data_IF_049457044871
#
_entry.id   IF_049457044871
#
_cell.length_a   1.000
_cell.length_b   1.000
_cell.length_c   1.000
_cell.angle_alpha   90.00
_cell.angle_beta   90.00
_cell.angle_gamma   90.00
#
_symmetry.space_group_name_H-M   'P 1'
#
loop_
_entity.id
_entity.type
_entity.pdbx_description
1 polymer ?
#
# COMPACT_ATOMS: atom_id res chain seq x y z
N UNK A 1 11.97 -1.24 -35.13
CA UNK A 1 11.05 0.57 -35.01
C UNK A 1 10.87 1.01 -36.35
N UNK A 2 9.51 1.06 -37.14
CA UNK A 2 9.85 2.11 -37.99
C UNK A 2 9.16 3.16 -37.32
N UNK A 3 10.20 4.47 -37.75
CA UNK A 3 9.82 5.71 -37.22
C UNK A 3 8.26 6.35 -37.89
N UNK A 4 7.59 6.41 -36.67
CA UNK A 4 6.24 7.25 -37.02
C UNK A 4 6.38 8.22 -37.85
N UNK A 5 5.31 8.41 -39.09
CA UNK A 5 5.08 9.73 -40.14
C UNK A 5 4.89 10.43 -39.32
N UNK A 6 4.97 11.32 -39.91
CA UNK A 6 4.32 12.97 -38.87
C UNK A 6 2.97 13.09 -39.23
N UNK A 7 1.97 12.45 -40.11
CA UNK A 7 0.68 12.25 -40.17
C UNK A 7 0.15 11.16 -39.12
N UNK A 8 0.69 9.76 -38.57
CA UNK A 8 0.52 9.07 -37.72
C UNK A 8 0.93 9.57 -36.36
N UNK A 9 2.09 10.73 -36.32
CA UNK A 9 2.14 11.10 -35.09
C UNK A 9 0.57 12.08 -34.75
N UNK A 10 0.47 13.02 -35.87
CA UNK A 10 -0.81 14.23 -35.89
C UNK A 10 -1.89 13.44 -35.39
N UNK A 11 -2.44 12.44 -36.35
CA UNK A 11 -3.52 11.38 -35.96
C UNK A 11 -3.32 11.09 -34.31
N UNK A 12 -2.34 10.47 -33.92
CA UNK A 12 -2.36 9.98 -32.21
C UNK A 12 -2.10 11.11 -31.86
N UNK A 13 -1.65 12.60 -31.62
CA UNK A 13 -1.96 13.59 -30.63
C UNK A 13 -3.28 13.71 -30.69
N UNK A 14 -3.94 13.90 -31.92
CA UNK A 14 -5.66 14.20 -31.63
C UNK A 14 -6.26 13.14 -31.34
N UNK A 15 -5.92 11.57 -31.27
CA UNK A 15 -7.02 10.81 -30.40
C UNK A 15 -6.36 11.60 -28.74
N UNK A 16 -5.16 11.42 -28.67
CA UNK A 16 -4.72 11.24 -27.34
C UNK A 16 -5.35 12.51 -26.54
N UNK A 17 -5.64 13.50 -27.49
CA UNK A 17 -6.04 15.21 -27.12
C UNK A 17 -7.80 15.21 -27.00
N UNK A 18 -7.99 14.22 -27.62
CA UNK A 18 -9.65 13.77 -27.11
C UNK A 18 -10.25 12.96 -26.14
N UNK A 19 -8.93 12.13 -25.70
CA UNK A 19 -9.13 11.65 -24.44
C UNK A 19 -8.60 12.66 -23.03
N UNK A 20 -7.95 13.46 -23.59
CA UNK A 20 -7.24 14.39 -22.38
C UNK A 20 -9.11 15.00 -21.36
N UNK A 21 -9.75 15.22 -22.31
CA UNK A 21 -11.45 15.61 -21.72
C UNK A 21 -12.03 14.62 -20.83
N UNK A 22 -11.36 13.78 -21.03
CA UNK A 22 -12.47 12.81 -19.97
C UNK A 22 -12.03 12.52 -18.70
N UNK A 23 -13.16 12.42 -17.72
CA UNK A 23 -12.62 12.52 -16.37
C UNK A 23 -12.46 11.19 -15.83
N UNK A 24 -11.11 11.28 -15.02
CA UNK A 24 -10.51 10.55 -14.06
C UNK A 24 -11.68 9.52 -13.39
N UNK A 25 -10.96 8.27 -12.96
CA UNK A 25 -12.05 7.34 -12.39
C UNK A 25 -11.94 7.76 -10.94
N UNK A 26 -13.20 8.17 -10.11
CA UNK A 26 -13.55 8.22 -8.62
C UNK A 26 -13.43 6.53 -7.74
N UNK A 27 -12.72 6.40 -7.32
CA UNK A 27 -13.18 5.21 -6.29
C UNK A 27 -13.31 5.30 -5.41
N UNK A 28 -14.20 4.50 -4.14
CA UNK A 28 -14.50 4.55 -3.05
C UNK A 28 -13.36 5.45 -2.11
N UNK A 29 -13.79 6.52 -1.22
CA UNK A 29 -13.31 7.12 -0.52
C UNK A 29 -12.88 8.59 -1.19
N UNK A 30 -12.67 8.80 -2.40
CA UNK A 30 -12.71 9.85 -2.74
C UNK A 30 -14.01 10.82 -2.76
N UNK A 31 -14.01 12.14 -2.09
CA UNK A 31 -15.08 12.59 -1.88
C UNK A 31 -15.98 12.94 -2.66
N UNK A 32 -15.07 14.51 -3.42
CA UNK A 32 -15.77 15.39 -4.42
C UNK A 32 -14.88 15.53 -5.54
N UNK A 33 -14.70 15.47 -7.07
CA UNK A 33 -14.55 15.98 -7.65
C UNK A 33 -14.58 17.30 -8.23
N UNK A 34 -13.65 17.78 -8.00
CA UNK A 34 -13.85 19.59 -8.62
C UNK A 34 -13.03 20.05 -10.24
N UNK A 35 -13.84 19.42 -11.57
CA UNK A 35 -13.19 18.97 -12.53
C UNK A 35 -14.04 19.70 -13.72
N UNK A 36 -15.46 20.42 -13.53
CA UNK A 36 -16.28 21.23 -14.37
C UNK A 36 -16.23 22.78 -13.53
N UNK A 37 -16.26 23.57 -14.33
CA UNK A 37 -16.36 24.47 -14.34
C UNK A 37 -17.13 25.28 -13.15
N UNK A 38 -19.04 25.06 -13.08
CA UNK A 38 -19.72 25.46 -12.08
C UNK A 38 -19.17 24.59 -10.78
N UNK A 39 -18.29 23.65 -10.82
CA UNK A 39 -17.71 23.03 -9.58
C UNK A 39 -16.46 23.95 -9.23
N UNK A 40 -15.96 24.98 -9.81
CA UNK A 40 -14.93 25.11 -9.86
C UNK A 40 -15.03 26.73 -9.67
N UNK A 41 -15.71 27.49 -9.78
CA UNK A 41 -16.28 28.90 -9.81
C UNK A 41 -16.43 29.39 -8.26
N UNK A 42 -17.29 28.41 -7.67
CA UNK A 42 -17.89 29.00 -6.15
C UNK A 42 -16.67 29.06 -4.91
N UNK A 43 -15.88 27.98 -5.35
CA UNK A 43 -14.37 28.06 -4.98
C UNK A 43 -13.33 28.56 -5.07
N UNK A 44 -13.22 29.82 -6.53
CA UNK A 44 -12.50 30.41 -6.96
C UNK A 44 -12.24 32.06 -6.03
N UNK A 45 -14.20 31.85 -5.51
CA UNK A 45 -13.76 33.07 -4.76
C UNK A 45 -13.34 33.25 -3.54
N UNK A 46 -13.17 32.25 -2.90
CA UNK A 46 -12.43 32.11 -1.26
C UNK A 46 -10.58 32.80 -1.26
N UNK A 47 -10.84 33.90 -0.72
CA UNK A 47 -9.21 34.50 -0.56
C UNK A 47 -8.85 34.69 1.34
N UNK A 48 -7.92 33.57 1.21
CA UNK A 48 -7.61 32.91 2.71
C UNK A 48 -6.07 34.01 2.82
N UNK A 49 -6.53 34.48 3.86
CA UNK A 49 -5.32 35.04 4.86
C UNK A 49 -5.35 34.57 6.08
N UNK A 50 -3.41 34.22 6.18
CA UNK A 50 -2.93 33.80 7.54
C UNK A 50 -3.04 34.58 8.89
N UNK A 51 -3.49 34.55 9.96
CA UNK A 51 -3.64 35.09 10.79
C UNK A 51 -3.38 34.36 12.38
N UNK A 52 -3.27 34.67 13.42
CA UNK A 52 -2.80 34.20 14.60
C UNK A 52 -4.01 33.18 15.19
N UNK A 53 -4.71 33.43 14.61
CA UNK A 53 -5.99 32.30 15.17
C UNK A 53 -6.16 31.46 13.78
N UNK A 54 -5.52 31.24 13.25
CA UNK A 54 -5.85 30.52 11.82
C UNK A 54 -4.04 29.75 11.64
N UNK A 55 -3.16 30.43 11.89
CA UNK A 55 -1.83 29.78 11.77
C UNK A 55 -1.54 28.22 12.32
N UNK A 56 -1.20 27.11 11.91
CA UNK A 56 -0.57 25.94 12.13
C UNK A 56 -0.20 25.67 13.23
N UNK A 57 0.96 26.54 13.68
CA UNK A 57 2.35 26.89 14.82
C UNK A 57 1.87 26.72 15.89
N UNK A 58 0.37 28.08 16.55
CA UNK A 58 -0.13 28.05 17.49
C UNK A 58 -0.81 27.26 17.69
N UNK A 59 -1.61 26.19 16.74
CA UNK A 59 -2.42 24.95 17.94
C UNK A 59 -1.31 23.74 18.05
N UNK A 60 -0.09 23.89 18.03
CA UNK A 60 0.73 23.00 18.44
C UNK A 60 0.64 21.65 19.60
N UNK A 61 -0.09 22.72 20.64
CA UNK A 61 -0.57 21.61 21.75
C UNK A 61 -1.40 20.00 21.22
N UNK A 62 -2.49 20.37 20.22
CA UNK A 62 -2.85 19.72 19.70
C UNK A 62 -3.00 19.00 18.71
N UNK A 63 -1.85 19.92 17.91
CA UNK A 63 -1.56 19.33 16.15
C UNK A 63 -0.14 19.32 16.30
N UNK A 64 0.39 18.72 17.21
CA UNK A 64 1.61 18.77 17.66
C UNK A 64 2.92 17.92 16.55
N UNK A 65 1.46 16.79 16.58
CA UNK A 65 1.65 15.65 15.14
C UNK A 65 2.09 15.38 13.92
N UNK A 66 1.14 16.71 13.45
CA UNK A 66 0.91 17.14 12.60
C UNK A 66 1.95 18.20 11.71
N UNK A 67 1.97 18.90 12.84
CA UNK A 67 3.51 20.32 12.55
C UNK A 67 4.48 18.70 12.25
N UNK A 68 5.09 18.15 13.17
CA UNK A 68 6.41 17.33 13.01
C UNK A 68 6.15 16.41 11.63
N UNK A 69 4.80 16.08 11.29
CA UNK A 69 4.71 15.24 9.71
C UNK A 69 4.66 16.43 8.09
N UNK A 70 5.56 17.62 8.48
CA UNK A 70 5.53 18.71 7.22
C UNK A 70 6.87 18.65 6.97
N UNK A 71 6.79 18.40 5.27
CA UNK A 71 8.19 18.56 5.19
C UNK A 71 8.60 19.99 4.57
N UNK A 72 9.09 20.56 5.72
CA UNK A 72 9.41 22.33 5.42
C UNK A 72 10.05 22.39 4.11
N UNK A 73 11.60 21.55 4.20
CA UNK A 73 12.18 22.28 3.22
C UNK A 73 12.00 22.38 1.54
N UNK A 74 11.32 21.08 0.97
CA UNK A 74 10.35 20.47 -0.09
C UNK A 74 9.44 21.43 -0.46
N UNK A 75 8.57 22.22 0.71
CA UNK A 75 7.49 22.61 0.68
C UNK A 75 7.70 24.34 0.10
N UNK A 76 8.73 24.68 0.63
CA UNK A 76 9.37 26.55 0.15
C UNK A 76 10.22 26.09 -0.88
N UNK A 77 10.73 25.06 -1.22
CA UNK A 77 11.41 25.12 -2.50
C UNK A 77 10.66 24.99 -3.68
N UNK A 78 9.71 23.70 -4.05
CA UNK A 78 8.67 23.39 -4.48
C UNK A 78 7.45 24.55 -4.76
N UNK A 79 6.91 24.92 -3.76
CA UNK A 79 5.91 25.62 -3.82
C UNK A 79 5.75 27.01 -3.03
N UNK A 80 6.69 27.26 -2.94
CA UNK A 80 6.93 28.63 -1.74
C UNK A 80 6.12 29.10 -1.14
N UNK A 81 5.84 27.88 -0.04
CA UNK A 81 5.02 28.36 0.99
C UNK A 81 5.83 28.15 2.67
N UNK A 82 5.65 29.12 3.10
CA UNK A 82 6.47 29.00 4.29
C UNK A 82 5.50 28.21 5.16
N UNK A 83 6.54 27.79 6.35
CA UNK A 83 5.85 26.99 7.75
C UNK A 83 5.13 28.52 8.47
N UNK A 84 4.92 29.29 8.22
CA UNK A 84 4.44 30.65 9.27
C UNK A 84 2.84 30.58 8.54
N UNK A 85 3.18 30.63 6.82
CA UNK A 85 1.87 30.87 6.36
C UNK A 85 0.98 29.70 6.28
N UNK A 86 1.19 28.40 7.01
CA UNK A 86 0.13 27.21 6.97
C UNK A 86 -0.81 27.61 7.67
N UNK A 87 -2.25 27.36 7.57
CA UNK A 87 -3.27 26.85 8.44
C UNK A 87 -3.99 25.65 8.75
N UNK A 88 -4.11 25.77 9.81
CA UNK A 88 -4.55 24.67 10.68
C UNK A 88 -5.60 23.58 9.73
N UNK A 89 -6.51 24.66 8.86
CA UNK A 89 -7.83 23.98 8.18
C UNK A 89 -7.23 24.86 6.91
N UNK A 90 -5.69 24.59 6.24
CA UNK A 90 -5.49 25.38 5.02
C UNK A 90 -5.50 24.16 3.70
N UNK A 91 -6.01 24.37 2.77
CA UNK A 91 -7.03 24.07 1.80
C UNK A 91 -5.60 23.81 0.94
N UNK A 92 -4.77 24.54 0.75
CA UNK A 92 -3.41 23.55 -0.57
C UNK A 92 -3.02 22.54 -0.12
N UNK A 93 -2.69 22.13 -1.35
CA UNK A 93 -1.73 20.66 -1.31
C UNK A 93 -0.40 20.65 -1.04
N UNK A 94 0.24 20.20 -0.13
CA UNK A 94 1.59 20.79 0.69
C UNK A 94 2.32 19.28 0.94
N UNK A 95 3.13 19.07 0.36
CA UNK A 95 4.47 18.07 1.09
C UNK A 95 4.18 17.51 2.35
N UNK A 96 4.45 16.16 3.25
CA UNK A 96 4.59 15.93 4.01
C UNK A 96 5.40 14.65 4.34
N UNK A 97 6.63 14.48 4.81
CA UNK A 97 7.25 13.52 5.23
C UNK A 97 6.62 12.37 6.40
N UNK A 98 5.77 11.47 6.18
CA UNK A 98 5.48 10.57 7.36
C UNK A 98 6.24 10.21 8.84
N UNK A 99 6.35 10.93 10.13
CA UNK A 99 6.86 10.46 10.77
C UNK A 99 7.10 9.07 11.47
N UNK A 100 5.79 8.42 10.70
CA UNK A 100 5.86 6.62 11.13
C UNK A 100 6.36 6.00 10.66
N UNK A 101 6.37 5.93 9.12
CA UNK A 101 6.94 5.27 8.69
C UNK A 101 8.03 5.82 6.86
N UNK A 102 8.35 7.11 7.21
CA UNK A 102 9.16 7.73 6.79
C UNK A 102 8.76 8.25 4.70
N UNK A 103 7.44 7.75 4.81
CA UNK A 103 6.72 8.11 3.11
C UNK A 103 6.55 9.40 2.84
N UNK A 104 7.36 9.72 1.67
CA UNK A 104 6.62 11.44 1.42
C UNK A 104 5.29 11.20 0.74
N UNK A 105 4.63 12.28 0.90
CA UNK A 105 3.02 12.22 0.50
C UNK A 105 2.42 13.55 0.37
N UNK A 106 1.41 14.06 -0.50
CA UNK A 106 1.06 15.24 -0.90
C UNK A 106 -0.33 15.38 -0.81
N UNK A 107 -1.09 15.79 0.60
CA UNK A 107 -2.21 16.43 0.76
C UNK A 107 -2.35 17.40 1.52
N UNK A 108 -3.69 18.37 1.71
CA UNK A 108 -4.01 19.08 2.31
C UNK A 108 -3.97 19.31 3.68
N UNK A 109 -3.68 20.66 4.74
CA UNK A 109 -3.47 20.22 5.85
C UNK A 109 -5.21 20.59 6.36
N UNK A 110 -6.19 20.74 6.15
CA UNK A 110 -7.43 20.34 6.13
C UNK A 110 -8.03 19.02 6.40
N UNK A 111 -7.71 17.92 5.57
CA UNK A 111 -8.66 16.72 5.19
C UNK A 111 -7.76 15.88 6.45
N UNK A 112 -6.46 16.48 6.75
CA UNK A 112 -5.51 15.72 7.81
C UNK A 112 -5.83 15.99 9.65
N UNK A 113 -6.50 17.47 9.63
CA UNK A 113 -7.18 17.73 10.53
C UNK A 113 -8.78 17.41 11.35
N UNK A 114 -9.11 17.61 10.22
CA UNK A 114 -11.17 17.17 10.48
C UNK A 114 -11.02 15.76 9.86
N UNK A 115 -10.64 14.95 9.52
CA UNK A 115 -10.38 13.67 9.36
C UNK A 115 -9.31 12.16 9.38
N UNK A 116 -8.33 13.23 9.73
CA UNK A 116 -7.20 12.03 10.27
C UNK A 116 -6.15 11.64 9.01
N UNK A 117 -6.78 12.49 7.41
CA UNK A 117 -5.74 12.05 6.02
C UNK A 117 -4.68 11.75 6.10
N UNK A 118 -3.67 11.00 6.77
CA UNK A 118 -2.19 10.77 6.80
C UNK A 118 -1.56 10.10 5.70
N UNK A 119 -0.60 9.28 5.93
CA UNK A 119 0.01 8.90 4.89
C UNK A 119 -0.61 7.43 4.00
N UNK A 120 -0.74 7.22 3.43
CA UNK A 120 -1.51 6.38 2.43
C UNK A 120 -1.36 4.97 2.62
N UNK A 121 -0.25 4.85 2.92
CA UNK A 121 0.82 3.75 3.57
C UNK A 121 -0.17 2.92 4.89
N UNK A 122 0.22 4.09 5.64
CA UNK A 122 -0.19 4.05 7.41
C UNK A 122 -1.52 3.42 7.54
N UNK A 123 -2.26 3.80 5.95
CA UNK A 123 -3.88 3.49 6.14
C UNK A 123 -4.00 1.84 6.32
N UNK A 124 -2.92 1.11 5.73
CA UNK A 124 -2.63 -0.66 5.58
C UNK A 124 -2.10 -1.01 7.10
N UNK A 125 -1.64 0.30 7.76
CA UNK A 125 -0.74 -0.62 9.57
C UNK A 125 -2.03 -1.48 10.27
N UNK A 126 -3.08 -1.63 10.15
CA UNK A 126 -3.56 -2.55 11.16
C UNK A 126 -3.93 -3.91 9.92
N UNK A 127 -3.73 -5.08 10.76
CA UNK A 127 -4.33 -6.21 10.25
C UNK A 127 -5.42 -6.01 9.50
N UNK A 128 -6.84 -5.39 10.45
CA UNK A 128 -7.83 -4.80 9.54
C UNK A 128 -8.66 -3.41 9.54
N UNK A 129 -8.52 -3.05 8.71
CA UNK A 129 -9.17 -1.46 8.20
C UNK A 129 -10.06 -0.59 9.21
N UNK A 130 -10.89 -2.30 9.17
CA UNK A 130 -12.10 -2.55 9.95
C UNK A 130 -12.16 -2.28 11.30
N UNK A 131 -10.93 -3.22 12.28
CA UNK A 131 -11.39 -3.48 13.36
C UNK A 131 -10.19 -2.43 13.82
N UNK A 132 -9.40 -2.60 13.38
CA UNK A 132 -7.70 -1.64 14.23
C UNK A 132 -7.24 -2.07 14.75
N UNK A 133 -7.62 -1.76 16.19
CA UNK A 133 -7.28 -1.90 17.53
C UNK A 133 -7.36 -3.27 17.88
N UNK A 134 -8.58 -3.39 17.55
CA UNK A 134 -9.22 -4.82 18.20
C UNK A 134 -8.45 -6.41 18.08
N UNK A 135 -7.70 -6.36 16.60
CA UNK A 135 -6.88 -7.17 16.64
C UNK A 135 -5.82 -7.62 17.55
N UNK A 136 -5.36 -8.60 18.24
CA UNK A 136 -3.87 -8.76 18.76
C UNK A 136 -2.91 -8.19 17.94
N UNK A 137 -1.94 -7.75 18.60
CA UNK A 137 -0.95 -7.27 17.95
C UNK A 137 0.49 -7.89 18.28
N UNK A 138 0.73 -9.14 17.55
CA UNK A 138 2.36 -9.66 17.68
C UNK A 138 3.05 -9.21 16.75
N UNK A 139 4.11 -7.96 17.32
CA UNK A 139 4.82 -7.71 17.03
C UNK A 139 5.90 -8.52 15.57
N UNK A 140 6.49 -7.75 14.91
CA UNK A 140 6.71 -8.51 13.60
C UNK A 140 8.29 -8.71 14.20
N UNK A 141 8.79 -7.85 14.98
CA UNK A 141 10.05 -7.96 15.56
C UNK A 141 10.45 -9.31 16.52
N UNK A 142 9.14 -9.56 17.19
CA UNK A 142 9.32 -10.86 18.05
C UNK A 142 8.93 -12.01 17.83
N UNK A 143 7.95 -12.28 16.14
CA UNK A 143 7.86 -13.44 15.93
C UNK A 143 8.64 -13.72 15.18
N UNK A 144 9.02 -12.64 14.32
CA UNK A 144 10.22 -13.30 12.72
C UNK A 144 10.86 -12.26 13.09
N UNK A 145 12.16 -12.17 13.45
CA UNK A 145 13.00 -11.32 13.52
C UNK A 145 13.92 -11.16 12.41
N UNK A 146 14.20 -12.20 11.80
CA UNK A 146 14.71 -12.56 10.75
C UNK A 146 14.16 -12.23 9.46
N UNK A 147 12.85 -11.71 9.24
CA UNK A 147 12.20 -11.17 8.40
C UNK A 147 12.38 -9.56 8.74
N UNK A 148 12.20 -9.15 10.00
CA UNK A 148 12.73 -7.72 10.26
C UNK A 148 14.14 -7.09 9.61
N UNK A 149 14.97 -7.98 9.50
CA UNK A 149 16.61 -7.74 9.34
C UNK A 149 16.60 -7.60 7.51
N UNK A 150 15.49 -8.19 6.58
CA UNK A 150 15.26 -8.03 5.37
C UNK A 150 14.50 -7.00 5.08
N UNK A 151 14.72 -6.00 5.41
CA UNK A 151 13.97 -4.56 5.78
C UNK A 151 15.04 -3.91 4.53
N UNK A 152 14.64 -2.81 3.63
CA UNK A 152 15.26 -2.07 3.49
C UNK A 152 15.62 -0.74 4.05
N UNK A 153 17.14 -0.71 4.21
CA UNK A 153 17.40 0.77 5.07
C UNK A 153 16.70 1.62 5.09
N UNK A 154 16.41 2.07 6.15
CA UNK A 154 14.92 3.25 6.64
C UNK A 154 15.01 4.08 8.05
N UNK A 155 15.07 4.89 8.26
CA UNK A 155 15.32 5.69 9.54
C UNK A 155 14.18 5.37 10.76
N UNK A 156 12.86 4.92 9.89
CA UNK A 156 12.09 4.72 10.38
C UNK A 156 11.30 2.76 10.73
N UNK A 157 12.65 2.35 10.11
CA UNK A 157 12.01 0.33 10.40
C UNK A 157 12.01 0.06 11.16
N UNK A 158 12.40 0.46 12.85
CA UNK A 158 11.91 0.39 14.06
C UNK A 158 10.30 0.54 14.23
N UNK A 159 9.79 1.23 13.93
CA UNK A 159 8.36 1.65 13.81
C UNK A 159 7.74 0.62 12.97
N UNK A 160 8.30 -0.32 11.61
CA UNK A 160 7.48 -0.83 11.42
C UNK A 160 7.99 -2.23 12.30
N UNK A 161 9.13 -2.72 12.60
CA UNK A 161 9.30 -3.86 13.73
C UNK A 161 7.86 -4.11 14.66
N UNK A 162 7.66 -2.83 15.04
CA UNK A 162 6.32 -2.91 16.29
C UNK A 162 5.28 -3.41 15.52
N UNK A 163 4.93 -2.98 14.12
CA UNK A 163 3.67 -3.68 13.76
C UNK A 163 2.96 -4.85 13.79
N UNK A 164 2.07 -5.34 13.88
CA UNK A 164 1.43 -6.91 13.98
C UNK A 164 1.74 -7.66 12.73
N UNK A 165 2.42 -8.70 12.89
CA UNK A 165 2.84 -10.15 11.55
C UNK A 165 1.76 -9.94 10.89
N UNK A 166 0.22 -9.43 11.22
CA UNK A 166 -0.93 -10.07 10.12
C UNK A 166 -1.17 -8.38 9.37
N UNK A 167 -0.33 -7.82 9.40
CA UNK A 167 -0.72 -6.40 9.24
C UNK A 167 -0.33 -6.30 7.76
N UNK A 168 -1.70 -5.58 7.10
CA UNK A 168 -1.44 -5.33 5.63
C UNK A 168 -0.39 -4.16 5.12
N UNK A 169 0.39 -3.73 5.94
CA UNK A 169 1.16 -2.53 5.60
C UNK A 169 2.27 -2.91 4.30
N UNK A 170 2.27 -2.31 3.85
CA UNK A 170 3.31 -2.05 2.54
C UNK A 170 4.64 -1.83 2.66
N UNK A 171 5.69 -2.91 3.07
CA UNK A 171 7.03 -2.33 3.97
C UNK A 171 8.16 -2.44 2.74
N UNK A 172 9.47 -1.53 2.52
CA UNK A 172 10.18 -2.48 1.31
C UNK A 172 11.34 -3.20 2.01
N UNK A 173 11.50 -4.49 1.21
CA UNK A 173 11.93 -5.32 1.55
C UNK A 173 13.39 -5.05 0.55
N UNK A 174 14.41 -5.76 1.19
CA UNK A 174 15.92 -6.07 0.03
C UNK A 174 15.20 -7.64 -0.50
N UNK A 175 15.43 -7.71 -1.29
CA UNK A 175 15.65 -8.79 -2.25
C UNK A 175 16.86 -9.80 -2.54
N UNK A 176 15.90 -11.01 -1.99
CA UNK A 176 17.48 -11.95 -1.54
C UNK A 176 18.78 -12.33 -2.63
N UNK A 177 17.49 -12.35 -4.14
CA UNK A 177 18.32 -12.47 -4.98
C UNK A 177 19.39 -11.40 -5.74
N UNK A 178 18.91 -10.32 -6.09
CA UNK A 178 19.60 -9.37 -6.61
C UNK A 178 20.19 -7.78 -5.12
N UNK A 179 19.52 -7.75 -4.15
CA UNK A 179 19.67 -6.99 -2.99
C UNK A 179 18.87 -5.92 -3.49
N UNK A 180 18.47 -5.63 -4.47
CA UNK A 180 17.70 -4.28 -4.48
C UNK A 180 16.43 -4.25 -3.68
N UNK A 181 15.67 -3.11 -2.90
CA UNK A 181 14.47 -2.69 -2.53
C UNK A 181 13.51 -2.75 -3.49
N UNK A 182 12.15 -3.57 -2.50
CA UNK A 182 10.84 -4.17 -3.12
C UNK A 182 9.70 -3.72 -2.55
N UNK A 183 8.70 -3.40 -2.63
CA UNK A 183 7.85 -3.58 -2.15
C UNK A 183 6.47 -4.84 -1.54
N UNK A 184 6.31 -5.15 -0.74
CA UNK A 184 5.22 -6.24 -0.47
C UNK A 184 4.78 -6.40 0.83
N UNK A 185 3.41 -6.55 1.55
CA UNK A 185 2.76 -6.58 2.55
C UNK A 185 3.54 -7.07 3.77
N UNK A 186 3.43 -7.57 4.84
CA UNK A 186 3.88 -7.92 6.11
C UNK A 186 3.33 -9.26 6.03
N UNK A 187 2.35 -9.10 5.96
CA UNK A 187 1.63 -10.29 6.02
C UNK A 187 2.04 -11.46 5.04
N UNK A 188 2.03 -10.56 3.57
CA UNK A 188 2.33 -11.53 2.42
C UNK A 188 3.77 -12.52 2.52
N UNK A 189 4.95 -11.90 3.42
CA UNK A 189 5.54 -12.04 3.67
C UNK A 189 6.13 -13.06 4.86
N UNK A 190 5.00 -13.08 5.74
CA UNK A 190 4.75 -13.88 6.91
C UNK A 190 4.07 -15.13 6.64
N UNK A 191 2.83 -14.84 5.52
CA UNK A 191 2.09 -16.05 5.23
C UNK A 191 0.87 -15.61 6.12
N UNK A 192 0.71 -15.01 7.56
CA UNK A 192 -0.48 -14.98 8.60
C UNK A 192 -1.46 -14.56 8.15
N UNK A 193 -2.72 -14.98 8.23
CA UNK A 193 -3.73 -13.87 8.40
C UNK A 193 -4.86 -14.08 9.89
N UNK A 194 -5.59 -13.22 9.93
CA UNK A 194 -6.24 -13.08 11.17
C UNK A 194 -7.60 -14.14 10.56
N UNK A 195 -8.10 -14.77 11.75
CA UNK A 195 -8.84 -15.50 11.62
C UNK A 195 -10.37 -14.66 10.62
N UNK A 196 -11.22 -15.41 9.96
CA UNK A 196 -12.45 -14.59 9.39
C UNK A 196 -11.55 -13.55 8.18
N UNK A 197 -10.57 -13.47 7.96
CA UNK A 197 -10.12 -12.92 6.84
C UNK A 197 -9.91 -13.75 6.03
N UNK A 198 -9.84 -13.15 4.70
CA UNK A 198 -9.88 -13.85 3.29
C UNK A 198 -8.23 -14.65 3.37
N UNK A 199 -7.83 -16.06 3.23
CA UNK A 199 -6.83 -16.52 2.86
C UNK A 199 -6.25 -16.00 1.95
N UNK A 200 -4.82 -16.21 2.17
CA UNK A 200 -3.67 -15.49 1.27
C UNK A 200 -2.87 -17.13 0.34
N UNK A 201 -2.12 -16.59 -0.79
CA UNK A 201 -2.23 -17.68 -1.54
C UNK A 201 -1.15 -18.89 -0.77
N UNK A 202 -1.35 -20.24 -0.81
CA UNK A 202 -0.50 -21.42 -0.19
C UNK A 202 1.06 -20.74 -0.19
N UNK A 203 1.38 -20.77 -1.00
CA UNK A 203 2.74 -20.45 -1.38
C UNK A 203 3.26 -18.76 -1.77
N UNK A 204 2.14 -18.38 -0.50
CA UNK A 204 2.83 -16.77 -1.23
C UNK A 204 3.95 -16.22 -0.77
N UNK A 205 4.60 -16.73 0.34
CA UNK A 205 5.82 -16.54 1.33
C UNK A 205 7.11 -16.41 0.41
N UNK A 206 7.02 -18.23 -0.13
CA UNK A 206 7.76 -18.23 -1.54
C UNK A 206 7.66 -16.81 -2.76
N UNK A 207 7.03 -16.85 -2.86
CA UNK A 207 6.58 -16.07 -4.27
C UNK A 207 6.91 -14.51 -3.90
N UNK A 208 7.20 -13.85 -2.28
CA UNK A 208 7.58 -12.53 -1.99
C UNK A 208 8.62 -12.62 -1.18
N UNK A 209 9.28 -13.75 -1.55
CA UNK A 209 10.76 -13.66 -1.21
C UNK A 209 11.83 -12.76 -1.51
N UNK A 210 11.40 -12.86 -3.51
CA UNK A 210 11.99 -11.76 -4.15
C UNK A 210 11.50 -11.16 -4.60
N UNK A 211 12.20 -10.18 -5.57
CA UNK A 211 11.49 -9.10 -6.11
C UNK A 211 10.50 -9.63 -7.44
N UNK A 212 9.50 -8.74 -7.85
CA UNK A 212 8.45 -9.35 -8.99
C UNK A 212 9.54 -9.86 -10.14
N UNK A 213 10.47 -9.05 -10.72
CA UNK A 213 11.55 -9.74 -11.52
C UNK A 213 12.49 -11.03 -11.35
N UNK A 214 12.96 -10.97 -10.00
CA UNK A 214 13.63 -12.35 -9.73
C UNK A 214 12.87 -13.78 -9.54
N UNK A 215 11.53 -13.08 -9.00
CA UNK A 215 10.66 -14.29 -7.97
C UNK A 215 10.50 -15.46 -9.08
N UNK A 216 10.01 -15.41 -10.46
CA UNK A 216 9.72 -16.58 -11.31
C UNK A 216 10.71 -17.38 -11.62
N UNK A 217 12.31 -17.10 -11.64
CA UNK A 217 13.43 -18.04 -12.15
C UNK A 217 13.57 -18.94 -10.84
N UNK A 218 13.36 -18.29 -9.68
CA UNK A 218 13.82 -19.24 -8.39
C UNK A 218 12.43 -20.35 -8.20
N UNK A 219 11.22 -20.07 -8.17
CA UNK A 219 10.06 -21.05 -8.03
C UNK A 219 9.70 -21.75 -9.13
N UNK A 220 10.49 -21.68 -10.24
CA UNK A 220 10.00 -22.36 -11.76
C UNK A 220 11.80 -23.42 -11.89
N UNK A 221 12.68 -23.12 -11.14
CA UNK A 221 13.98 -23.67 -11.11
C UNK A 221 13.24 -25.17 -10.30
N UNK A 222 12.94 -25.02 -9.35
CA UNK A 222 12.66 -26.43 -8.60
C UNK A 222 11.34 -27.04 -9.05
N UNK A 223 10.26 -26.39 -9.62
CA UNK A 223 9.37 -27.41 -10.19
C UNK A 223 10.36 -27.42 -11.90
N UNK A 224 10.83 -27.29 -12.54
CA UNK A 224 11.38 -27.94 -13.77
C UNK A 224 12.46 -28.92 -13.18
N UNK A 225 12.85 -29.02 -12.16
CA UNK A 225 13.74 -29.99 -11.93
C UNK A 225 12.41 -31.12 -11.78
N UNK A 226 11.52 -31.22 -10.81
CA UNK A 226 10.82 -31.81 -10.41
C UNK A 226 9.83 -32.80 -11.80
N UNK A 227 9.70 -32.21 -12.58
CA UNK A 227 8.79 -31.92 -14.08
C UNK A 227 9.87 -33.03 -14.48
N UNK A 228 11.48 -33.16 -14.60
CA UNK A 228 12.49 -33.29 -15.47
C UNK A 228 12.65 -34.84 -14.88
N UNK A 229 12.41 -34.98 -13.39
CA UNK A 229 12.57 -35.92 -13.10
C UNK A 229 11.47 -37.27 -12.59
N UNK A 230 10.48 -36.70 -13.23
CA UNK A 230 8.68 -37.65 -13.44
C UNK A 230 8.12 -37.59 -14.75
N UNK A 231 8.97 -36.87 -15.28
CA UNK A 231 8.51 -37.00 -17.07
C UNK A 231 6.99 -36.11 -17.13
N UNK A 232 6.27 -35.90 -16.03
CA UNK A 232 5.05 -35.21 -16.07
C UNK A 232 5.15 -34.26 -15.12
N UNK A 233 4.23 -33.14 -14.96
CA UNK A 233 4.04 -32.35 -13.85
C UNK A 233 2.65 -31.53 -13.86
N UNK A 234 1.65 -32.20 -13.25
CA UNK A 234 0.22 -32.12 -12.67
C UNK A 234 -0.02 -31.41 -11.97
N UNK A 235 0.62 -30.39 -11.16
CA UNK A 235 0.00 -29.61 -10.00
C UNK A 235 -0.87 -30.25 -8.81
N UNK A 236 -0.84 -31.75 -8.44
CA UNK A 236 -1.91 -32.30 -8.17
C UNK A 236 -1.16 -32.83 -6.41
N UNK A 237 0.09 -32.58 -6.33
CA UNK A 237 1.13 -33.41 -5.51
C UNK A 237 0.27 -32.93 -4.36
N UNK A 238 0.32 -31.54 -3.78
CA UNK A 238 -0.22 -31.27 -2.51
C UNK A 238 -1.48 -31.75 -2.22
N UNK A 239 -2.65 -31.80 -3.06
CA UNK A 239 -4.48 -32.51 -2.82
C UNK A 239 -3.93 -33.53 -3.21
N UNK A 240 -2.99 -34.54 -2.98
CA UNK A 240 -2.89 -36.06 -3.47
C UNK A 240 -2.08 -36.38 -2.00
N UNK A 241 -1.66 -35.51 -1.50
CA UNK A 241 -0.79 -35.74 -0.18
C UNK A 241 -2.25 -35.28 0.87
N UNK A 242 -2.86 -34.57 0.81
CA UNK A 242 -3.89 -33.81 1.76
C UNK A 242 -4.80 -35.06 1.98
N UNK A 243 -5.24 -35.46 0.46
CA UNK A 243 -6.48 -36.38 -0.08
C UNK A 243 -5.70 -37.95 1.12
N UNK A 244 -4.53 -38.49 0.96
CA UNK A 244 -3.59 -39.19 1.60
C UNK A 244 -4.24 -39.05 3.16
N UNK A 245 -3.36 -37.99 3.57
CA UNK A 245 -3.58 -37.67 5.04
C UNK A 245 -5.33 -37.76 5.61
N UNK A 246 -6.00 -37.10 4.22
CA UNK A 246 -7.42 -37.21 5.02
C UNK A 246 -8.30 -38.27 4.97
N UNK A 247 -7.84 -39.02 4.74
CA UNK A 247 -8.49 -40.59 4.67
C UNK A 247 -7.93 -41.18 5.75
N UNK A 248 -6.51 -40.80 6.71
CA UNK A 248 -6.32 -41.08 7.74
C UNK A 248 -7.44 -41.16 9.18
N UNK A 249 -8.60 -41.17 8.66
CA UNK A 249 -9.02 -40.88 10.52
C UNK A 249 -10.07 -40.23 11.05
N UNK A 250 -10.52 -39.42 9.53
CA UNK A 250 -11.13 -38.39 10.01
C UNK A 250 -12.90 -38.69 9.68
N UNK A 251 -13.31 -38.75 10.44
CA UNK A 251 -15.10 -39.04 10.52
C UNK A 251 -15.47 -37.67 10.05
N UNK A 252 -15.95 -37.69 8.45
CA UNK A 252 -16.48 -36.40 8.22
C UNK A 252 -18.40 -36.85 7.96
N UNK A 253 -19.12 -35.79 8.57
CA UNK A 253 -20.53 -36.32 8.17
C UNK A 253 -20.77 -35.65 7.73
N UNK A 254 -22.08 -36.82 6.74
CA UNK A 254 -22.02 -36.56 5.24
C UNK A 254 -23.23 -36.93 5.17
N UNK A 255 -24.66 -36.12 4.34
CA UNK A 255 -25.77 -35.80 4.81
C UNK A 255 -26.67 -37.15 3.88
N UNK A 256 -27.34 -37.90 4.25
CA UNK A 256 -28.11 -39.13 3.55
C UNK A 256 -28.48 -38.31 2.14
N UNK A 257 -28.16 -39.22 1.03
CA UNK A 257 -28.24 -39.40 -0.14
C UNK A 257 -29.87 -39.84 -0.32
N UNK A 258 -30.94 -39.45 -0.88
CA UNK A 258 -31.82 -40.48 -1.70
C UNK A 258 -31.21 -40.82 -2.95
N UNK A 259 -30.70 -42.07 -2.93
CA UNK A 259 -30.25 -43.11 -4.41
C UNK A 259 -31.36 -43.74 -4.50
N UNK A 260 -31.94 -43.13 -5.84
CA UNK A 260 -33.19 -43.70 -6.53
C UNK A 260 -32.17 -44.74 -7.43
#
# INVERSE_FOLDING_TARGET
MLRPTCVLSAAEFKQKSRWSSVWPNMRYGAMYLNYSVGRQLPMRGVNWVTRDSNRLANFAARYGSVIRDVDVKRNEEELNIQMSDLRWNDHRRIYWKCSFCGSSYRKNVSVRTKFHAGCNLCKGRYASEVLREQTPVVALKEAQPELFKGLAENEKNENIGLLSVTSKFRAEWKCQSCGQPYRATIRSRTGLTEPGQAPLHPQITKWSAHCPSCAWRVNMTDLGRKAQKEGQYLGLDASLTEAASAAAGKRIPRRKRLVT
#
